data_IF_543640985557
#
_entry.id   IF_543640985557
#
_cell.length_a   1.000
_cell.length_b   1.000
_cell.length_c   1.000
_cell.angle_alpha   90.00
_cell.angle_beta   90.00
_cell.angle_gamma   90.00
#
_symmetry.space_group_name_H-M   'P 1'
#
loop_
_entity.id
_entity.type
_entity.pdbx_description
1 polymer ?
#
# COMPACT_ATOMS: atom_id res chain seq x y z
N UNK A 1 6.79 -27.42 15.76
CA UNK A 1 6.27 -25.65 14.83
C UNK A 1 7.33 -25.17 14.97
N UNK A 2 6.68 -24.22 14.13
CA UNK A 2 8.12 -23.28 13.72
C UNK A 2 7.40 -21.94 13.70
N UNK A 3 8.60 -20.78 14.23
CA UNK A 3 8.05 -20.03 15.42
C UNK A 3 8.68 -18.76 14.59
N UNK A 4 7.44 -17.77 14.25
CA UNK A 4 7.67 -16.52 13.45
C UNK A 4 7.45 -15.70 13.86
N UNK A 5 8.48 -14.41 13.74
CA UNK A 5 8.35 -13.36 14.78
C UNK A 5 8.28 -11.99 13.41
N UNK A 6 7.11 -11.36 13.52
CA UNK A 6 7.16 -10.09 12.58
C UNK A 6 7.62 -8.57 13.26
N UNK A 7 8.28 -7.91 12.61
CA UNK A 7 8.48 -6.63 12.92
C UNK A 7 8.11 -5.52 11.99
N UNK A 8 6.73 -4.54 12.56
CA UNK A 8 6.22 -4.31 12.29
C UNK A 8 6.34 -3.01 12.55
N UNK A 9 5.96 -1.52 11.75
CA UNK A 9 5.88 -0.36 12.31
C UNK A 9 4.82 -0.38 13.21
N UNK A 10 3.54 -0.60 12.75
CA UNK A 10 2.91 -0.36 13.45
C UNK A 10 1.76 -1.69 12.95
N UNK A 11 0.49 -1.93 13.42
CA UNK A 11 -0.76 -3.06 13.72
C UNK A 11 -1.89 -2.36 13.94
N UNK A 12 -2.87 -2.61 13.12
CA UNK A 12 -4.58 -2.74 13.48
C UNK A 12 -4.65 -2.09 15.10
N UNK A 13 -5.64 -0.90 15.60
CA UNK A 13 -6.41 -0.24 14.63
C UNK A 13 -5.53 0.55 13.82
N UNK A 14 -4.00 1.05 13.42
CA UNK A 14 -3.75 1.93 13.03
C UNK A 14 -3.81 1.47 10.93
N UNK A 15 -4.07 2.05 10.42
CA UNK A 15 -4.50 2.38 9.07
C UNK A 15 -3.51 2.32 8.18
N UNK A 16 -2.60 1.49 7.55
CA UNK A 16 -1.87 1.93 6.43
C UNK A 16 -1.83 0.59 5.35
N UNK A 17 -0.93 0.68 4.10
CA UNK A 17 -0.32 0.02 3.45
C UNK A 17 0.55 -0.70 4.07
N UNK A 18 1.54 -0.69 4.81
CA UNK A 18 2.57 -1.95 5.67
C UNK A 18 1.59 -2.55 6.07
N UNK A 19 0.96 -1.79 7.54
CA UNK A 19 0.15 -2.66 8.16
C UNK A 19 -0.72 -3.59 8.09
N UNK A 20 -1.21 -3.49 6.46
CA UNK A 20 -2.25 -4.28 5.77
C UNK A 20 -1.78 -5.46 5.39
N UNK A 21 -0.03 -5.12 4.61
CA UNK A 21 0.51 -6.23 4.30
C UNK A 21 0.52 -7.11 5.69
N UNK A 22 1.48 -6.65 6.31
CA UNK A 22 2.10 -7.11 7.47
C UNK A 22 0.69 -8.30 8.28
N UNK A 23 -0.41 -7.47 8.44
CA UNK A 23 -1.91 -8.37 8.76
C UNK A 23 -2.27 -9.57 8.05
N UNK A 24 -1.82 -9.36 6.21
CA UNK A 24 -2.53 -10.22 5.38
C UNK A 24 -1.39 -11.53 5.41
N UNK A 25 -0.12 -11.29 5.63
CA UNK A 25 0.96 -12.11 6.09
C UNK A 25 0.38 -12.88 7.31
N UNK A 26 0.34 -12.22 8.43
CA UNK A 26 0.05 -13.02 10.05
C UNK A 26 -0.93 -13.89 9.36
N UNK A 27 -1.99 -13.21 8.86
CA UNK A 27 -3.65 -13.78 8.58
C UNK A 27 -3.32 -15.65 7.50
N UNK A 28 -2.11 -15.23 6.85
CA UNK A 28 -1.55 -16.45 5.81
C UNK A 28 -1.41 -17.63 6.50
N UNK A 29 -0.89 -17.31 7.60
CA UNK A 29 0.40 -17.82 8.21
C UNK A 29 -0.60 -18.88 9.73
N UNK A 30 -1.78 -18.42 10.13
CA UNK A 30 -3.09 -18.97 10.91
C UNK A 30 -3.19 -20.22 10.87
N UNK A 31 -3.63 -20.56 9.22
CA UNK A 31 -4.85 -21.88 8.59
C UNK A 31 -3.85 -22.98 8.87
N UNK A 32 -1.88 -22.23 9.47
CA UNK A 32 -1.26 -23.85 9.78
C UNK A 32 -0.96 -23.96 11.24
N UNK A 33 -1.17 -25.10 11.30
CA UNK A 33 -1.06 -25.23 13.28
C UNK A 33 0.37 -26.02 13.20
N UNK A 34 1.03 -26.42 12.36
CA UNK A 34 2.48 -25.78 12.73
C UNK A 34 3.77 -25.03 12.79
N UNK A 35 3.10 -23.43 12.61
CA UNK A 35 3.04 -22.42 12.82
C UNK A 35 2.76 -21.49 14.04
N UNK A 36 3.79 -20.93 14.82
CA UNK A 36 3.47 -20.12 16.07
C UNK A 36 3.92 -18.67 15.47
N UNK A 37 3.51 -17.66 15.65
CA UNK A 37 3.43 -16.52 15.37
C UNK A 37 3.23 -15.21 16.47
N UNK A 38 4.41 -13.89 16.53
CA UNK A 38 4.12 -13.41 17.25
C UNK A 38 4.33 -12.15 16.36
N UNK A 39 3.76 -10.81 16.51
CA UNK A 39 4.03 -9.16 15.95
C UNK A 39 4.63 -8.39 17.09
N UNK A 40 5.63 -7.59 16.79
CA UNK A 40 6.48 -6.35 18.01
C UNK A 40 5.93 -5.62 16.65
N UNK A 41 5.73 -4.42 17.54
CA UNK A 41 5.38 -3.07 16.78
C UNK A 41 5.21 -1.65 17.51
N UNK A 42 5.17 -0.46 17.40
CA UNK A 42 5.47 0.71 17.87
C UNK A 42 3.57 0.85 18.27
N UNK A 43 3.22 1.17 19.70
CA UNK A 43 1.96 1.59 19.78
C UNK A 43 1.73 3.13 19.76
N UNK A 44 1.40 2.85 18.51
CA UNK A 44 1.17 4.68 17.85
C UNK A 44 -0.47 4.47 17.81
N UNK A 45 -0.82 6.10 17.65
CA UNK A 45 -2.22 6.48 17.63
C UNK A 45 -2.93 6.05 16.69
N UNK A 46 -3.86 5.32 16.36
CA UNK A 46 -4.67 5.33 14.98
C UNK A 46 -4.99 7.26 14.53
N UNK A 47 -5.01 7.18 13.63
CA UNK A 47 -5.03 8.32 12.87
C UNK A 47 -6.35 9.58 13.59
N UNK A 48 -7.05 8.68 14.14
CA UNK A 48 -8.83 9.47 14.50
C UNK A 48 -9.04 9.51 15.93
N UNK A 49 -7.95 9.20 16.53
CA UNK A 49 -8.09 9.23 18.15
C UNK A 49 -9.16 8.42 18.76
N UNK A 50 -8.72 7.07 18.09
CA UNK A 50 -9.37 5.75 18.50
C UNK A 50 -8.39 5.02 19.12
N UNK A 51 -7.83 5.18 20.79
CA UNK A 51 -6.50 4.44 21.43
C UNK A 51 -7.25 3.36 21.69
N UNK A 52 -6.40 1.89 21.35
CA UNK A 52 -6.79 0.81 22.47
C UNK A 52 -5.84 1.17 23.50
N UNK A 53 -4.67 1.81 24.07
CA UNK A 53 -4.22 1.62 24.93
C UNK A 53 -3.02 3.35 24.80
N UNK A 54 -3.38 3.65 25.83
CA UNK A 54 -2.21 5.17 26.14
C UNK A 54 -0.40 4.87 25.27
N UNK A 55 -0.52 6.05 24.27
CA UNK A 55 0.93 6.01 23.27
C UNK A 55 2.36 5.60 24.11
N UNK A 56 2.11 6.03 25.43
CA UNK A 56 3.53 5.78 25.90
C UNK A 56 3.73 4.33 26.51
N UNK A 57 2.10 3.43 26.75
CA UNK A 57 1.99 2.51 27.71
C UNK A 57 2.73 1.45 26.45
N UNK A 58 3.25 0.09 26.77
CA UNK A 58 4.06 -1.09 26.57
C UNK A 58 2.41 -1.95 26.78
N UNK A 59 2.18 -2.68 26.06
CA UNK A 59 0.56 -3.05 26.06
C UNK A 59 1.36 -5.02 25.07
N UNK A 60 0.72 -5.81 26.02
CA UNK A 60 0.53 -7.12 25.18
C UNK A 60 -0.56 -7.34 24.82
N UNK A 61 -1.01 -7.85 23.58
CA UNK A 61 -2.38 -7.22 22.53
C UNK A 61 -2.07 -8.94 21.95
N UNK A 62 -3.91 -8.75 21.49
CA UNK A 62 -4.13 -9.72 20.61
C UNK A 62 -4.86 -9.31 19.36
N UNK A 63 -4.59 -9.40 18.05
CA UNK A 63 -4.88 -9.15 17.17
C UNK A 63 -5.48 -10.30 16.01
N UNK A 64 -6.79 -10.69 15.88
CA UNK A 64 -6.81 -11.71 14.81
C UNK A 64 -6.44 -13.23 15.18
N UNK A 65 -6.36 -13.28 16.89
CA UNK A 65 -5.43 -14.68 17.20
C UNK A 65 -3.66 -14.40 17.10
N UNK A 66 -3.65 -13.29 16.79
CA UNK A 66 -1.72 -12.80 16.63
C UNK A 66 -1.18 -12.41 17.91
N UNK A 67 -0.73 -12.77 18.56
CA UNK A 67 -0.04 -11.91 20.30
C UNK A 67 1.12 -10.75 19.17
N UNK A 68 0.20 -9.71 19.70
CA UNK A 68 0.95 -8.08 19.36
C UNK A 68 1.85 -7.63 20.75
N UNK A 69 2.83 -7.57 20.69
CA UNK A 69 3.83 -6.64 21.20
C UNK A 69 3.74 -4.96 21.30
N UNK A 70 3.22 -4.03 21.87
CA UNK A 70 2.89 -3.18 21.11
C UNK A 70 4.09 -1.91 22.29
N UNK A 71 4.79 -1.36 21.86
CA UNK A 71 6.16 -0.56 22.13
C UNK A 71 5.80 0.76 22.51
N UNK A 72 5.75 1.04 23.69
CA UNK A 72 5.35 2.26 24.10
C UNK A 72 6.24 3.68 23.27
N UNK A 73 5.70 4.44 22.60
CA UNK A 73 6.46 5.89 21.94
C UNK A 73 6.85 6.94 22.51
N UNK A 74 7.69 7.62 23.04
CA UNK A 74 7.77 9.09 23.54
C UNK A 74 8.16 9.86 22.34
N UNK A 75 8.33 9.39 21.03
CA UNK A 75 8.24 10.76 20.41
C UNK A 75 7.70 10.33 18.74
N UNK A 76 7.51 10.78 18.30
CA UNK A 76 7.69 10.75 16.69
C UNK A 76 8.48 12.04 15.69
N UNK A 77 9.79 11.38 14.64
CA UNK A 77 10.67 12.23 14.34
C UNK A 77 10.54 11.59 12.78
N UNK A 78 10.14 12.31 12.00
CA UNK A 78 10.37 12.62 10.30
C UNK A 78 9.39 10.97 9.98
N UNK A 79 8.33 11.35 10.68
CA UNK A 79 7.46 9.93 10.46
C UNK A 79 7.75 8.35 11.23
N UNK A 80 9.11 8.66 11.91
CA UNK A 80 9.95 7.12 12.20
C UNK A 80 9.39 7.24 13.82
N UNK A 81 8.53 6.59 14.87
CA UNK A 81 8.33 6.48 15.83
C UNK A 81 9.71 5.84 16.66
N UNK A 82 9.46 6.65 18.03
CA UNK A 82 10.50 6.58 19.19
C UNK A 82 10.49 6.09 20.30
N UNK A 83 10.65 4.48 20.92
CA UNK A 83 10.41 4.12 21.94
C UNK A 83 11.53 3.29 22.61
N UNK A 84 11.30 3.96 24.03
CA UNK A 84 12.76 3.51 24.93
C UNK A 84 12.19 1.33 25.51
N UNK A 85 11.15 1.21 25.50
CA UNK A 85 10.87 0.45 26.20
C UNK A 85 11.56 -0.80 24.44
N UNK A 86 11.06 -0.54 23.35
CA UNK A 86 11.19 -1.23 22.10
C UNK A 86 12.82 -2.07 22.38
N UNK A 87 14.10 -2.02 22.31
CA UNK A 87 14.54 -2.84 22.19
C UNK A 87 14.71 -3.84 23.63
N UNK A 88 14.39 -3.19 24.71
CA UNK A 88 13.88 -4.28 25.70
C UNK A 88 12.67 -5.30 25.30
N UNK A 89 11.69 -4.69 24.57
CA UNK A 89 10.97 -6.24 24.50
C UNK A 89 11.07 -7.17 23.04
N UNK A 90 11.89 -6.37 21.92
CA UNK A 90 12.70 -7.09 21.16
C UNK A 90 13.84 -8.53 21.60
N UNK A 91 14.80 -7.53 22.54
CA UNK A 91 15.44 -8.69 23.45
C UNK A 91 14.88 -9.81 23.98
N UNK A 92 13.55 -9.47 24.60
CA UNK A 92 12.97 -10.29 25.19
C UNK A 92 12.37 -11.69 24.48
N UNK A 93 11.57 -10.72 23.67
CA UNK A 93 10.58 -12.18 22.42
C UNK A 93 11.64 -13.07 21.95
N UNK A 94 13.27 -12.15 21.03
CA UNK A 94 13.99 -13.13 20.69
C UNK A 94 14.53 -14.36 21.53
N UNK A 95 14.51 -14.26 23.40
CA UNK A 95 15.27 -14.85 24.07
C UNK A 95 13.70 -16.00 24.32
N UNK A 96 12.70 -15.53 24.68
CA UNK A 96 11.41 -16.40 25.40
C UNK A 96 11.17 -16.80 24.42
N UNK A 97 10.52 -16.45 23.25
CA UNK A 97 9.74 -16.85 21.93
C UNK A 97 11.05 -17.96 20.84
N UNK A 98 12.40 -17.05 21.18
CA UNK A 98 13.73 -18.02 20.32
C UNK A 98 12.73 -18.69 18.36
N UNK A 99 12.57 -17.19 17.70
CA UNK A 99 12.01 -17.70 16.78
C UNK A 99 13.20 -18.02 15.59
N UNK A 100 12.47 -19.21 14.79
CA UNK A 100 13.35 -19.49 13.82
C UNK A 100 13.59 -18.72 12.66
N UNK A 101 11.99 -17.66 11.92
CA UNK A 101 12.16 -16.91 11.07
C UNK A 101 11.59 -15.17 11.88
N UNK A 102 12.43 -14.42 11.61
CA UNK A 102 12.22 -13.17 11.58
C UNK A 102 12.03 -12.44 10.06
N UNK A 103 10.77 -11.57 10.18
CA UNK A 103 10.22 -10.89 8.90
C UNK A 103 10.42 -9.23 9.45
N UNK A 104 10.98 -8.59 8.92
CA UNK A 104 11.19 -7.30 8.92
C UNK A 104 10.60 -6.32 7.86
N UNK A 105 9.22 -5.31 8.55
CA UNK A 105 8.88 -5.10 7.33
C UNK A 105 9.36 -3.39 6.96
N UNK A 106 10.19 -3.73 6.24
CA UNK A 106 11.42 -2.28 5.60
C UNK A 106 10.58 -1.09 4.82
N UNK A 107 10.76 0.13 5.17
CA UNK A 107 11.65 0.93 6.33
C UNK A 107 11.38 0.83 7.77
N UNK A 108 12.35 0.61 8.35
CA UNK A 108 11.83 0.95 10.17
C UNK A 108 13.24 1.03 10.72
N UNK A 109 13.97 2.30 10.03
CA UNK A 109 15.59 2.76 10.82
C UNK A 109 15.66 2.48 12.16
N UNK A 110 14.78 2.65 13.04
CA UNK A 110 15.20 2.76 14.24
C UNK A 110 15.30 1.68 14.80
N UNK A 111 14.24 0.48 14.58
CA UNK A 111 14.29 -0.71 15.14
C UNK A 111 15.62 -1.45 14.10
N UNK A 112 15.78 -1.12 13.08
CA UNK A 112 16.98 -1.62 12.16
C UNK A 112 18.61 -1.47 12.89
N UNK A 113 18.71 -0.36 13.41
CA UNK A 113 20.02 0.54 14.50
C UNK A 113 20.34 -0.84 15.25
N UNK A 114 19.22 -1.34 15.97
CA UNK A 114 19.49 -2.64 17.18
C UNK A 114 19.00 -3.86 16.88
N UNK A 115 18.59 -4.36 15.81
CA UNK A 115 17.77 -5.58 15.36
C UNK A 115 19.09 -6.48 15.13
N UNK A 116 19.73 -6.14 13.89
CA UNK A 116 20.99 -7.11 13.92
C UNK A 116 21.83 -7.93 14.87
N UNK A 117 22.57 -6.62 15.87
CA UNK A 117 23.22 -7.39 17.23
C UNK A 117 22.38 -8.33 17.37
N UNK A 118 21.12 -8.26 17.53
CA UNK A 118 20.52 -9.03 18.87
C UNK A 118 19.98 -9.69 18.39
N UNK A 119 19.77 -10.04 16.90
CA UNK A 119 19.51 -11.44 15.96
C UNK A 119 20.02 -12.35 15.71
N UNK A 120 19.90 -13.63 16.82
CA UNK A 120 20.74 -15.15 16.26
C UNK A 120 21.48 -15.52 14.96
N UNK A 121 22.48 -15.69 15.26
CA UNK A 121 23.09 -15.96 13.74
C UNK A 121 22.22 -17.27 13.07
N UNK A 122 22.02 -18.42 14.18
CA UNK A 122 21.00 -19.31 13.45
C UNK A 122 19.49 -19.15 12.64
N UNK A 123 18.79 -17.82 13.72
CA UNK A 123 17.38 -17.38 12.64
C UNK A 123 17.68 -16.85 11.68
N UNK A 124 16.73 -17.39 10.70
CA UNK A 124 16.45 -17.57 9.40
C UNK A 124 16.25 -15.61 9.03
N UNK A 125 16.80 -14.66 8.25
CA UNK A 125 16.11 -13.28 8.42
C UNK A 125 15.68 -13.19 6.97
N UNK A 126 14.18 -12.24 6.61
CA UNK A 126 13.55 -11.75 5.65
C UNK A 126 13.31 -10.75 5.84
N UNK A 127 13.64 -9.85 4.97
CA UNK A 127 13.36 -8.22 5.01
C UNK A 127 12.02 -8.26 4.02
N UNK A 128 11.27 -8.09 4.52
CA UNK A 128 9.92 -7.30 3.35
C UNK A 128 10.38 -5.91 2.81
N UNK A 129 10.40 -5.79 1.60
CA UNK A 129 11.15 -4.26 1.59
C UNK A 129 9.65 -3.61 0.68
N UNK A 130 9.31 -2.83 1.40
CA UNK A 130 8.14 -1.66 1.16
C UNK A 130 8.25 -0.74 0.51
N UNK A 131 9.35 0.06 0.44
CA UNK A 131 9.67 1.63 -0.56
C UNK A 131 11.15 1.57 0.02
N UNK A 132 11.96 2.61 -0.65
CA UNK A 132 13.52 2.95 -0.76
C UNK A 132 13.23 4.34 0.51
N UNK A 133 14.23 4.22 1.26
CA UNK A 133 14.21 5.61 2.06
C UNK A 133 14.62 6.83 0.93
N UNK A 134 13.97 7.67 0.58
CA UNK A 134 13.83 8.70 -0.38
C UNK A 134 13.91 9.80 0.08
N UNK A 135 12.83 10.49 0.87
CA UNK A 135 12.48 11.66 1.56
C UNK A 135 13.62 12.38 1.84
N UNK A 136 15.16 11.80 2.65
CA UNK A 136 15.91 12.50 3.01
C UNK A 136 16.90 12.37 2.40
N UNK A 137 17.58 13.26 1.85
CA UNK A 137 18.98 13.13 1.05
C UNK A 137 19.94 12.97 2.36
N UNK A 138 19.87 13.90 3.23
CA UNK A 138 20.86 13.39 4.02
C UNK A 138 20.96 12.32 5.31
N UNK A 139 19.73 11.93 5.53
CA UNK A 139 19.09 10.95 6.56
C UNK A 139 19.21 9.26 5.59
N UNK A 140 19.26 9.23 4.26
CA UNK A 140 19.66 8.53 3.72
C UNK A 140 21.06 7.92 3.45
N UNK A 141 21.78 9.22 3.45
CA UNK A 141 23.32 8.86 3.66
C UNK A 141 23.78 8.18 5.10
N UNK A 142 23.01 8.49 6.03
CA UNK A 142 23.70 8.12 7.75
C UNK A 142 22.46 6.82 7.60
N UNK A 143 21.65 6.25 6.93
CA UNK A 143 21.13 4.63 6.85
C UNK A 143 21.61 4.14 5.83
N UNK A 144 22.43 4.82 5.40
CA UNK A 144 23.08 3.50 3.62
C UNK A 144 23.75 2.53 4.35
N UNK A 145 24.80 2.93 5.10
CA UNK A 145 25.31 1.49 5.83
C UNK A 145 24.48 0.71 6.71
N UNK A 146 23.78 0.87 6.98
CA UNK A 146 22.36 -0.03 7.63
C UNK A 146 21.90 -0.48 6.77
N UNK A 147 21.34 -0.44 5.85
CA UNK A 147 20.09 -0.58 4.50
C UNK A 147 21.26 -1.78 4.27
N UNK A 148 22.63 -1.98 4.15
CA UNK A 148 23.60 -2.85 3.02
C UNK A 148 23.59 -3.26 4.31
N UNK A 149 23.93 -3.45 5.38
CA UNK A 149 23.85 -4.62 6.53
C UNK A 149 22.80 -5.72 6.71
N UNK A 150 21.46 -4.90 6.70
CA UNK A 150 20.90 -5.13 6.49
C UNK A 150 20.12 -6.33 5.27
N UNK A 151 20.69 -6.29 3.83
CA UNK A 151 20.19 -6.53 2.66
C UNK A 151 21.39 -8.02 2.96
N UNK A 152 22.75 -7.75 3.42
CA UNK A 152 24.06 -8.76 3.91
C UNK A 152 23.21 -9.66 4.44
N UNK A 153 22.84 -9.43 5.36
CA UNK A 153 22.16 -10.46 6.68
C UNK A 153 20.97 -11.34 6.06
N UNK A 154 20.20 -10.48 5.65
CA UNK A 154 19.01 -11.24 4.59
C UNK A 154 19.34 -12.14 3.84
N UNK A 155 18.30 -13.61 4.71
CA UNK A 155 18.53 -14.75 3.75
C UNK A 155 17.56 -14.90 1.91
N UNK A 156 16.31 -14.13 2.53
CA UNK A 156 15.81 -13.71 1.43
C UNK A 156 14.97 -11.94 1.69
N UNK A 157 14.49 -11.44 0.74
CA UNK A 157 14.46 -10.40 0.43
C UNK A 157 12.77 -10.57 -0.50
N UNK A 158 11.72 -9.68 -0.07
CA UNK A 158 10.65 -9.38 -0.95
C UNK A 158 10.19 -8.32 -1.27
N UNK A 159 10.10 -8.23 -2.27
CA UNK A 159 9.60 -6.98 -3.19
C UNK A 159 8.37 -7.14 -3.74
N UNK A 160 7.43 -6.00 -3.61
CA UNK A 160 5.91 -5.55 -4.41
C UNK A 160 6.18 -6.35 -5.60
N UNK A 161 7.02 -5.73 -6.40
CA UNK A 161 6.86 -6.16 -7.92
C UNK A 161 8.37 -6.47 -8.85
N UNK A 162 8.12 -6.66 -10.19
CA UNK A 162 9.75 -7.11 -10.70
C UNK A 162 10.47 -5.22 -11.13
N UNK A 163 9.71 -4.57 -11.43
CA UNK A 163 9.95 -3.35 -11.78
C UNK A 163 10.71 -2.45 -10.50
N UNK A 164 10.03 -2.70 -9.32
CA UNK A 164 10.56 -2.16 -8.38
C UNK A 164 12.21 -3.10 -7.74
N UNK A 165 12.55 -4.11 -7.78
CA UNK A 165 13.48 -4.84 -7.24
C UNK A 165 14.73 -3.89 -8.87
N UNK A 166 14.42 -3.74 -9.79
CA UNK A 166 15.18 -3.22 -10.94
C UNK A 166 15.83 -1.58 -10.54
N UNK A 167 14.26 -1.14 -10.46
CA UNK A 167 14.43 0.47 -9.88
C UNK A 167 15.00 0.99 -8.95
N UNK A 168 14.99 -0.23 -7.96
CA UNK A 168 15.74 0.27 -6.61
C UNK A 168 17.38 0.28 -6.28
N UNK A 169 17.85 1.27 -6.04
CA UNK A 169 19.44 1.17 -6.13
C UNK A 169 20.26 -0.01 -5.09
N UNK A 170 19.32 -0.11 -4.28
CA UNK A 170 19.70 -1.21 -2.99
C UNK A 170 19.76 -2.60 -3.79
N UNK A 171 18.15 -3.04 -3.76
CA UNK A 171 17.71 -4.37 -4.50
C UNK A 171 18.39 -4.79 -6.04
N UNK A 172 18.36 -4.12 -6.30
CA UNK A 172 19.61 -4.60 -8.08
C UNK A 172 20.35 -5.17 -7.54
N UNK A 173 21.17 -4.92 -6.55
CA UNK A 173 22.51 -5.27 -6.06
C UNK A 173 21.93 -6.30 -5.25
N UNK A 174 21.20 -6.68 -5.05
CA UNK A 174 20.44 -8.28 -3.95
C UNK A 174 19.80 -9.23 -4.79
N UNK A 175 19.60 -9.10 -5.96
CA UNK A 175 18.27 -9.31 -7.02
C UNK A 175 18.34 -10.99 -6.72
N UNK A 176 19.52 -11.46 -6.49
CA UNK A 176 19.91 -13.10 -6.07
C UNK A 176 18.92 -13.25 -4.74
N UNK A 177 18.81 -12.63 -3.93
CA UNK A 177 18.14 -12.97 -2.56
C UNK A 177 16.30 -12.24 -2.63
N UNK A 178 16.11 -11.32 -4.04
CA UNK A 178 15.02 -10.77 -4.04
C UNK A 178 14.21 -11.72 -4.50
N UNK A 179 12.42 -12.09 -3.44
CA UNK A 179 11.50 -12.60 -3.82
C UNK A 179 10.40 -11.87 -4.71
N UNK A 180 9.99 -12.23 -5.44
CA UNK A 180 8.84 -11.13 -6.17
C UNK A 180 7.31 -11.79 -5.66
N UNK A 181 6.59 -10.70 -4.32
CA UNK A 181 5.64 -10.95 -3.86
C UNK A 181 4.74 -10.06 -3.92
N UNK A 182 3.93 -10.37 -4.64
CA UNK A 182 2.66 -8.75 -4.72
C UNK A 182 2.17 -8.55 -3.85
N UNK A 183 1.69 -7.46 -3.24
CA UNK A 183 0.63 -7.20 -2.55
C UNK A 183 -0.75 -7.45 -2.94
N UNK A 184 -1.43 -8.20 -2.34
CA UNK A 184 -2.56 -8.47 -2.39
C UNK A 184 -4.18 -7.71 -2.48
N UNK A 185 -5.36 -8.04 -2.78
CA UNK A 185 -6.33 -7.54 -2.45
C UNK A 185 -7.18 -9.07 -1.71
N UNK A 186 -8.26 -8.68 -1.38
CA UNK A 186 -8.97 -9.72 -0.74
C UNK A 186 -10.59 -9.31 -0.95
N UNK A 187 -11.56 -10.69 -1.34
CA UNK A 187 -12.53 -10.54 -2.21
C UNK A 187 -13.61 -10.23 -0.58
N UNK A 188 -13.68 -10.66 0.20
CA UNK A 188 -14.02 -10.51 1.73
C UNK A 188 -14.59 -8.90 1.59
N UNK A 189 -13.34 -7.84 1.58
CA UNK A 189 -13.19 -6.61 1.82
C UNK A 189 -14.02 -5.75 0.58
N UNK A 190 -14.19 -6.80 0.09
CA UNK A 190 -14.21 -5.79 -1.64
C UNK A 190 -15.34 -6.43 -2.16
N UNK A 191 -16.63 -7.63 -1.26
CA UNK A 191 -17.95 -8.22 -1.79
C UNK A 191 -18.80 -7.38 -1.52
N UNK A 192 -19.70 -6.47 -2.53
CA UNK A 192 -21.12 -5.56 -2.74
C UNK A 192 -21.51 -6.36 -1.75
N UNK A 193 -22.53 -5.24 -0.76
CA UNK A 193 -23.71 -5.70 -0.28
C UNK A 193 -24.89 -4.92 -0.75
N UNK A 194 -26.28 -5.75 -1.05
CA UNK A 194 -27.39 -5.31 -1.24
C UNK A 194 -27.41 -3.49 -1.17
N UNK A 195 -26.86 -3.03 0.04
CA UNK A 195 -27.02 -1.61 0.29
C UNK A 195 -25.56 -0.64 -0.34
N UNK A 196 -24.56 -0.93 -0.55
CA UNK A 196 -23.76 -0.81 -1.52
C UNK A 196 -24.15 -0.92 -2.69
N UNK A 197 -24.67 -1.43 -3.52
CA UNK A 197 -25.38 -2.03 -5.03
C UNK A 197 -26.25 -0.51 -4.85
N UNK A 198 -27.09 -0.09 -4.06
CA UNK A 198 -28.10 0.83 -3.70
C UNK A 198 -27.55 2.00 -3.91
N UNK A 199 -26.34 2.32 -2.75
CA UNK A 199 -24.88 3.49 -3.24
C UNK A 199 -24.40 3.39 -4.43
N UNK A 200 -24.40 2.77 -4.78
CA UNK A 200 -23.62 2.98 -6.44
C UNK A 200 -24.51 2.96 -7.60
N UNK A 201 -25.82 2.99 -7.38
CA UNK A 201 -27.27 3.65 -7.99
C UNK A 201 -27.36 4.93 -8.23
N UNK A 202 -27.48 4.62 -6.62
CA UNK A 202 -27.65 6.76 -6.36
C UNK A 202 -26.30 7.65 -6.98
N UNK A 203 -25.05 7.55 -6.41
CA UNK A 203 -23.81 7.85 -7.68
C UNK A 203 -23.91 8.13 -8.90
N UNK A 204 -24.49 7.05 -9.43
CA UNK A 204 -25.13 7.13 -11.44
C UNK A 204 -26.00 7.88 -11.33
N UNK A 205 -27.08 7.92 -10.74
CA UNK A 205 -28.27 8.53 -11.01
C UNK A 205 -27.87 10.42 -11.03
N UNK A 206 -26.91 9.88 -9.86
CA UNK A 206 -26.45 11.85 -9.00
C UNK A 206 -25.53 12.37 -10.63
N UNK A 207 -25.25 11.61 -11.62
CA UNK A 207 -24.07 12.00 -12.08
C UNK A 207 -24.66 11.36 -13.86
N UNK A 208 -26.19 11.49 -13.85
CA UNK A 208 -26.18 11.01 -15.16
C UNK A 208 -26.19 11.54 -16.22
N UNK A 209 -25.32 10.76 -17.41
CA UNK A 209 -24.94 11.56 -18.69
C UNK A 209 -23.71 11.94 -18.53
N UNK A 210 -23.00 11.49 -17.16
CA UNK A 210 -21.11 11.94 -17.17
C UNK A 210 -20.53 10.74 -17.16
N UNK A 211 -19.52 10.85 -17.48
CA UNK A 211 -18.48 10.53 -17.82
C UNK A 211 -17.72 10.45 -15.93
N UNK A 212 -17.67 9.66 -15.11
CA UNK A 212 -17.86 9.62 -13.67
C UNK A 212 -16.76 8.90 -13.49
N UNK A 213 -15.10 9.51 -13.39
CA UNK A 213 -13.80 9.40 -12.99
C UNK A 213 -13.77 9.45 -11.03
N UNK A 214 -13.31 8.32 -10.51
CA UNK A 214 -12.71 8.51 -9.47
C UNK A 214 -11.10 7.84 -9.18
N UNK A 215 -10.66 8.98 -7.57
CA UNK A 215 -9.63 8.35 -7.88
C UNK A 215 -9.60 9.06 -5.92
N UNK A 216 -8.60 7.51 -5.15
CA UNK A 216 -8.70 7.51 -3.80
C UNK A 216 -7.44 7.48 -3.15
N UNK A 217 -6.76 8.46 -1.92
CA UNK A 217 -5.81 8.44 -1.88
C UNK A 217 -5.49 9.25 -0.65
N UNK A 218 -4.64 9.29 0.21
CA UNK A 218 -4.21 10.25 1.27
C UNK A 218 -3.35 11.51 0.32
N UNK A 219 -3.99 12.66 0.56
CA UNK A 219 -3.69 14.03 -0.32
C UNK A 219 -2.11 14.33 0.11
N UNK A 220 -1.08 13.57 -0.46
CA UNK A 220 0.40 13.69 -0.31
C UNK A 220 1.07 14.46 -1.42
N UNK A 221 1.86 14.91 -1.48
CA UNK A 221 2.77 15.22 -2.72
C UNK A 221 2.63 13.53 -4.06
N UNK A 222 3.27 12.72 -3.39
CA UNK A 222 3.67 11.57 -4.16
C UNK A 222 2.29 11.13 -4.97
N UNK A 223 1.02 11.48 -4.35
CA UNK A 223 0.11 10.94 -4.67
C UNK A 223 -0.42 11.50 -6.33
N UNK A 224 -0.01 12.52 -6.35
CA UNK A 224 -0.54 13.19 -7.42
C UNK A 224 -1.46 14.11 -8.03
N UNK A 225 -2.49 14.36 -6.77
CA UNK A 225 -3.65 14.40 -7.39
C UNK A 225 -3.80 16.33 -7.41
N UNK A 226 -2.91 16.61 -7.42
CA UNK A 226 -2.54 17.78 -8.21
C UNK A 226 -2.50 17.85 -9.85
N UNK A 227 -2.23 16.67 -10.03
CA UNK A 227 -2.32 16.66 -11.41
C UNK A 227 -3.35 16.27 -12.22
N UNK A 228 -4.13 15.81 -11.85
CA UNK A 228 -5.49 15.19 -11.92
C UNK A 228 -6.58 16.49 -11.62
N UNK A 229 -6.47 17.46 -10.88
CA UNK A 229 -7.20 18.62 -10.24
C UNK A 229 -6.96 19.53 -11.76
N UNK A 230 -5.68 19.62 -12.39
CA UNK A 230 -4.90 20.43 -13.23
C UNK A 230 -5.42 19.96 -14.76
N UNK A 231 -5.53 17.84 -14.56
CA UNK A 231 -6.22 17.80 -16.06
C UNK A 231 -7.68 18.60 -16.14
N UNK A 232 -8.24 18.16 -14.92
CA UNK A 232 -9.86 18.40 -15.26
C UNK A 232 -9.97 19.62 -15.49
N UNK A 233 -9.59 20.92 -15.41
CA UNK A 233 -9.06 22.26 -16.33
C UNK A 233 -9.28 22.04 -17.78
N UNK A 234 -8.31 20.99 -18.44
CA UNK A 234 -8.68 20.63 -19.71
C UNK A 234 -9.68 19.51 -20.39
N UNK A 235 -10.71 19.06 -19.77
CA UNK A 235 -11.78 18.40 -19.95
C UNK A 235 -13.26 19.37 -20.04
N UNK A 236 -13.74 18.73 -20.58
CA UNK A 236 -15.19 19.52 -21.02
C UNK A 236 -16.30 19.00 -19.54
N UNK A 237 -17.72 19.78 -20.34
CA UNK A 237 -18.62 19.31 -19.10
C UNK A 237 -19.33 17.75 -19.13
N UNK A 238 -18.93 17.13 -20.20
CA UNK A 238 -19.30 15.59 -19.83
C UNK A 238 -18.25 14.70 -18.93
N UNK A 239 -17.46 14.90 -17.78
CA UNK A 239 -16.81 14.60 -16.64
C UNK A 239 -17.40 14.97 -15.54
N UNK A 240 -17.06 14.59 -14.70
CA UNK A 240 -17.41 14.37 -12.95
C UNK A 240 -15.78 13.70 -12.53
N UNK A 241 -15.32 14.17 -11.69
CA UNK A 241 -13.95 13.43 -10.90
C UNK A 241 -14.04 13.62 -8.98
N UNK A 242 -14.26 12.50 -8.95
CA UNK A 242 -14.53 12.39 -7.60
C UNK A 242 -13.53 12.12 -6.79
N UNK A 243 -12.61 13.02 -6.02
CA UNK A 243 -11.76 12.79 -5.31
C UNK A 243 -11.91 12.26 -3.94
N UNK A 244 -11.50 10.86 -3.36
CA UNK A 244 -11.57 10.22 -1.94
C UNK A 244 -10.33 10.43 -1.27
N UNK A 245 -10.34 10.76 0.10
CA UNK A 245 -9.51 11.23 1.13
C UNK A 245 -8.94 12.33 1.59
N UNK A 246 -7.93 12.59 2.68
CA UNK A 246 -7.09 13.63 3.26
C UNK A 246 -6.12 13.72 3.05
N UNK A 247 -4.97 14.81 3.62
CA UNK A 247 -3.85 14.92 3.56
C UNK A 247 -3.28 16.17 3.72
N UNK A 248 -2.22 16.75 3.72
CA UNK A 248 -1.83 17.74 3.84
C UNK A 248 -1.84 19.07 2.76
N UNK A 249 -1.84 17.94 1.60
CA UNK A 249 -2.51 18.84 0.73
C UNK A 249 -4.26 19.34 0.11
N UNK A 250 -4.71 18.73 1.01
CA UNK A 250 -6.75 19.11 0.89
C UNK A 250 -6.75 20.49 0.46
N UNK A 251 -6.24 21.34 1.12
CA UNK A 251 -6.80 22.65 1.15
C UNK A 251 -6.10 23.38 -0.20
N UNK A 252 -4.91 22.87 -0.51
CA UNK A 252 -4.77 23.55 -1.84
C UNK A 252 -4.85 22.95 -2.33
N UNK A 253 -5.29 21.25 -2.20
CA UNK A 253 -6.39 20.85 -4.03
C UNK A 253 -7.44 21.46 -4.13
N UNK A 254 -8.49 21.86 -2.96
CA UNK A 254 -9.29 22.45 -3.08
C UNK A 254 -9.61 23.84 -3.68
N UNK A 255 -8.31 24.60 -3.01
CA UNK A 255 -8.18 25.95 -3.78
C UNK A 255 -7.79 25.86 -4.89
N UNK A 256 -7.29 24.76 -5.72
CA UNK A 256 -6.52 24.82 -6.61
C UNK A 256 -7.80 24.60 -8.05
N UNK A 257 -9.08 23.71 -7.51
CA UNK A 257 -10.71 23.29 -7.82
C UNK A 257 -11.16 24.00 -7.66
N UNK A 258 -11.29 25.19 -6.86
CA UNK A 258 -12.62 26.40 -6.71
C UNK A 258 -13.20 26.59 -7.45
N UNK A 259 -12.72 26.78 -8.88
CA UNK A 259 -13.57 26.96 -10.11
C UNK A 259 -14.12 25.60 -10.87
N UNK A 260 -13.73 25.12 -10.96
CA UNK A 260 -14.08 23.96 -11.51
C UNK A 260 -15.07 22.67 -10.77
N UNK A 261 -15.99 23.39 -11.56
CA UNK A 261 -17.67 22.20 -11.10
C UNK A 261 -17.56 20.82 -11.39
N UNK A 262 -16.76 20.43 -12.24
CA UNK A 262 -16.38 19.08 -12.36
C UNK A 262 -15.75 18.24 -11.16
N UNK A 263 -15.13 18.69 -10.28
CA UNK A 263 -14.48 17.97 -9.28
C UNK A 263 -14.91 17.83 -8.33
N UNK A 264 -15.06 16.78 -7.10
CA UNK A 264 -16.03 16.85 -5.95
C UNK A 264 -14.89 16.09 -5.00
N UNK A 265 -14.75 16.83 -4.14
CA UNK A 265 -13.93 16.37 -2.68
C UNK A 265 -14.77 15.57 -1.69
N UNK A 266 -14.03 14.15 -1.73
CA UNK A 266 -15.43 13.03 -0.79
C UNK A 266 -15.23 13.34 0.93
N UNK A 267 -13.58 13.85 0.58
CA UNK A 267 -13.01 13.45 2.48
C UNK A 267 -12.91 12.11 2.70
N UNK A 268 -12.76 11.49 3.83
CA UNK A 268 -12.58 10.19 4.33
C UNK A 268 -13.73 9.26 3.28
N UNK A 269 -13.71 8.55 2.33
CA UNK A 269 -14.26 7.72 2.22
C UNK A 269 -14.15 6.41 2.97
N UNK A 270 -15.38 5.60 3.45
CA UNK A 270 -15.44 4.32 4.31
C UNK A 270 -15.22 3.49 3.50
N UNK A 271 -15.01 2.02 3.76
CA UNK A 271 -14.71 0.78 2.99
C UNK A 271 -16.20 0.73 1.56
N UNK A 272 -17.07 0.35 2.55
CA UNK A 272 -18.45 0.40 1.94
C UNK A 272 -18.98 1.49 0.47
N UNK A 273 -18.41 2.99 1.01
CA UNK A 273 -18.63 4.00 -0.23
C UNK A 273 -17.44 3.98 -1.00
N UNK A 274 -15.89 3.50 -0.47
CA UNK A 274 -15.20 3.07 -1.63
C UNK A 274 -15.74 2.11 -2.62
N UNK A 275 -16.10 0.67 -2.12
CA UNK A 275 -16.51 -0.08 -2.73
C UNK A 275 -17.70 0.55 -3.83
N UNK A 276 -18.60 1.71 -3.39
CA UNK A 276 -19.79 1.82 -4.29
C UNK A 276 -19.07 2.99 -5.31
N UNK A 277 -18.29 3.53 -5.00
CA UNK A 277 -17.40 4.43 -5.91
C UNK A 277 -17.11 3.70 -6.79
N UNK A 278 -16.06 2.43 -6.57
CA UNK A 278 -15.37 1.82 -7.64
C UNK A 278 -16.57 1.33 -8.42
N UNK A 279 -17.40 0.56 -8.13
CA UNK A 279 -18.71 -0.14 -8.90
C UNK A 279 -19.70 0.89 -9.84
N UNK A 280 -19.49 2.65 -9.24
CA UNK A 280 -20.39 3.67 -10.03
C UNK A 280 -19.42 4.36 -10.68
N UNK A 281 -18.08 4.44 -10.75
CA UNK A 281 -17.26 5.05 -11.74
C UNK A 281 -17.08 4.14 -13.23
N UNK A 282 -16.10 5.07 -14.24
CA UNK A 282 -16.11 4.67 -15.57
C UNK A 282 -15.07 4.55 -15.62
N UNK A 283 -14.20 5.52 -14.64
CA UNK A 283 -12.49 5.20 -14.93
C UNK A 283 -11.82 5.72 -13.69
N UNK A 284 -10.77 4.63 -13.11
CA UNK A 284 -9.82 5.03 -11.98
C UNK A 284 -8.72 6.06 -12.70
N UNK A 285 -8.66 7.27 -11.82
CA UNK A 285 -7.42 8.22 -11.65
C UNK A 285 -6.16 7.62 -10.59
N UNK A 286 -5.81 7.40 -11.00
CA UNK A 286 -4.20 6.52 -10.31
C UNK A 286 -2.90 7.82 -10.73
N UNK A 287 -2.68 8.59 -10.13
CA UNK A 287 -1.97 10.30 -10.71
C UNK A 287 -0.98 10.08 -9.66
N UNK A 288 -0.36 9.07 -9.25
CA UNK A 288 1.05 8.56 -8.36
C UNK A 288 1.74 8.89 -9.33
N UNK A 289 3.25 9.77 -8.93
CA UNK A 289 4.45 10.33 -9.72
C UNK A 289 5.61 9.94 -9.05
N UNK A 290 5.98 8.84 -8.05
CA UNK A 290 6.93 8.82 -7.49
C UNK A 290 7.11 7.72 -7.45
N UNK A 291 7.86 6.80 -7.26
CA UNK A 291 8.09 5.06 -6.60
C UNK A 291 7.67 5.08 -5.24
N UNK A 292 7.09 5.94 -4.79
CA UNK A 292 6.89 5.94 -3.24
C UNK A 292 5.65 5.09 -3.28
N UNK A 293 5.36 5.03 -4.10
CA UNK A 293 4.03 4.60 -4.78
C UNK A 293 4.53 2.82 -5.59
N UNK A 294 5.05 2.05 -3.81
CA UNK A 294 5.17 0.50 -4.42
C UNK A 294 4.25 -0.02 -5.42
N UNK A 295 3.48 0.11 -5.17
CA UNK A 295 2.21 -1.38 -5.77
C UNK A 295 1.37 -0.53 -5.88
N UNK A 296 0.43 0.24 -5.26
CA UNK A 296 -0.63 0.64 -5.27
C UNK A 296 -1.84 -0.18 -5.30
N UNK A 297 -2.47 -0.74 -3.79
CA UNK A 297 -3.16 -1.43 -3.62
C UNK A 297 -5.18 -1.13 -3.94
N UNK A 298 -5.00 0.44 -3.98
CA UNK A 298 -6.40 1.09 -4.25
C UNK A 298 -6.15 0.94 -6.05
N UNK A 299 -5.09 0.95 -6.60
CA UNK A 299 -5.16 0.75 -7.91
C UNK A 299 -5.97 -0.98 -8.49
N UNK A 300 -4.74 -1.88 -7.64
CA UNK A 300 -5.48 -3.28 -8.07
C UNK A 300 -6.75 -2.85 -7.52
N UNK A 301 -7.48 -2.50 -6.49
CA UNK A 301 -9.14 -2.28 -6.14
C UNK A 301 -10.02 -1.79 -7.31
N UNK A 302 -9.54 -1.06 -7.64
CA UNK A 302 -10.09 -0.13 -9.10
C UNK A 302 -10.25 -1.56 -9.99
N UNK A 303 -8.66 -1.70 -10.51
CA UNK A 303 -9.15 -2.73 -11.57
C UNK A 303 -9.79 -3.71 -11.34
N UNK A 304 -10.37 -4.39 -10.23
CA UNK A 304 -11.07 -5.55 -9.64
C UNK A 304 -12.51 -5.19 -9.92
N UNK A 305 -12.61 -4.17 -9.94
CA UNK A 305 -13.74 -3.95 -10.37
C UNK A 305 -14.03 -3.17 -11.86
N UNK A 306 -13.37 -3.94 -12.43
CA UNK A 306 -13.20 -3.91 -14.21
C UNK A 306 -13.07 -2.52 -14.60
N UNK A 307 -12.28 -1.48 -13.52
CA UNK A 307 -12.13 -0.31 -14.35
C UNK A 307 -10.83 0.09 -15.05
N UNK A 308 -10.89 0.67 -16.44
CA UNK A 308 -10.00 0.94 -16.79
C UNK A 308 -9.11 1.96 -16.18
N UNK A 309 -7.82 2.03 -15.87
CA UNK A 309 -6.97 2.82 -14.97
C UNK A 309 -6.03 3.77 -15.92
N UNK A 310 -6.22 5.02 -15.32
CA UNK A 310 -4.74 6.25 -16.39
C UNK A 310 -3.66 6.34 -15.23
N UNK A 311 -2.64 5.97 -15.19
CA UNK A 311 -1.78 6.18 -14.31
C UNK A 311 -0.58 6.82 -15.29
N UNK A 312 0.81 7.36 -14.67
CA UNK A 312 1.68 7.86 -14.89
C UNK A 312 2.79 6.57 -15.11
N UNK A 313 3.59 6.80 -15.88
CA UNK A 313 4.93 6.21 -15.96
C UNK A 313 5.88 6.26 -14.94
N UNK A 314 6.27 5.32 -13.74
CA UNK A 314 7.08 5.88 -12.94
C UNK A 314 8.13 4.94 -13.02
N UNK A 315 9.56 5.11 -13.35
CA UNK A 315 10.61 4.13 -13.63
C UNK A 315 10.73 4.07 -11.55
N UNK A 316 10.73 2.50 -11.83
CA UNK A 316 10.71 1.47 -10.61
C UNK A 316 9.87 1.31 -9.84
N UNK A 317 8.71 2.17 -10.02
CA UNK A 317 7.82 1.67 -9.30
C UNK A 317 6.31 0.18 -9.90
N UNK A 318 6.10 -0.64 -8.85
CA UNK A 318 5.25 -0.94 -9.28
C UNK A 318 4.26 -0.81 -9.64
N UNK A 319 3.36 0.48 -9.62
CA UNK A 319 2.26 0.90 -10.44
C UNK A 319 2.00 0.45 -12.01
N UNK A 320 3.51 0.19 -12.86
CA UNK A 320 3.64 0.05 -13.68
C UNK A 320 3.49 -1.47 -14.10
N UNK A 321 3.77 -2.59 -13.38
CA UNK A 321 3.54 -3.57 -13.08
C UNK A 321 2.13 -4.02 -13.26
N UNK A 322 1.79 -3.35 -11.82
CA UNK A 322 -0.55 -3.33 -11.82
C UNK A 322 -0.72 -2.79 -12.68
N UNK A 323 -0.96 -1.66 -13.16
CA UNK A 323 -1.53 -1.45 -14.70
C UNK A 323 -0.26 -1.40 -16.19
N UNK A 324 -1.06 -2.33 -16.88
CA UNK A 324 -0.36 -2.65 -18.00
C UNK A 324 -0.82 -1.97 -19.41
N UNK A 325 0.12 -0.75 -19.63
CA UNK A 325 -0.16 0.49 -20.58
C UNK A 325 -0.68 -0.32 -22.17
N UNK A 326 -1.94 -0.39 -22.38
CA UNK A 326 -2.77 -0.35 -23.55
C UNK A 326 -3.21 -2.01 -23.38
N UNK A 327 -3.53 -2.49 -22.25
CA UNK A 327 -4.14 -3.36 -22.11
C UNK A 327 -4.89 -3.36 -20.96
N UNK A 328 -4.88 -2.89 -19.81
CA UNK A 328 -5.74 -2.75 -18.36
C UNK A 328 -5.43 -1.13 -18.31
N UNK A 329 -5.12 -0.50 -19.14
CA UNK A 329 -5.15 0.94 -19.07
C UNK A 329 -4.14 1.85 -19.54
N UNK A 330 -4.16 3.15 -19.75
CA UNK A 330 -3.14 4.05 -20.22
C UNK A 330 -2.39 4.37 -19.34
N UNK A 331 -1.17 4.25 -19.72
CA UNK A 331 0.09 5.13 -19.35
C UNK A 331 0.28 6.42 -19.45
N UNK A 332 0.65 7.63 -18.86
CA UNK A 332 1.13 8.69 -19.40
C UNK A 332 2.45 8.99 -18.90
N UNK A 333 3.52 10.01 -19.73
CA UNK A 333 4.06 10.42 -19.28
C UNK A 333 4.21 11.39 -17.78
N UNK A 334 5.37 10.94 -17.49
CA UNK A 334 4.98 11.34 -15.51
C UNK A 334 5.44 12.85 -15.57
N UNK A 335 3.73 13.35 -15.16
CA UNK A 335 3.50 14.72 -14.51
C UNK A 335 2.91 15.38 -15.89
N UNK A 336 3.22 14.70 -16.87
CA UNK A 336 2.34 15.60 -17.76
C UNK A 336 0.99 15.61 -18.05
N UNK A 337 0.13 16.33 -17.34
CA UNK A 337 -1.10 17.07 -17.43
C UNK A 337 -2.55 17.13 -18.45
N UNK A 338 -1.23 17.35 -19.62
CA UNK A 338 -2.00 16.90 -20.95
C UNK A 338 -2.33 15.86 -21.70
N UNK A 339 -1.27 14.98 -21.34
CA UNK A 339 -1.44 13.35 -21.73
C UNK A 339 -2.29 13.02 -20.69
N UNK A 340 -2.45 13.00 -19.43
CA UNK A 340 -3.29 12.63 -18.44
C UNK A 340 -4.88 13.00 -18.67
N UNK A 341 -5.00 14.23 -19.62
CA UNK A 341 -6.40 14.75 -20.01
C UNK A 341 -7.36 14.33 -21.38
N UNK A 342 -5.61 13.59 -22.37
CA UNK A 342 -6.04 13.33 -23.33
C UNK A 342 -6.43 11.79 -23.39
N UNK A 343 -5.85 11.26 -22.48
CA UNK A 343 -5.87 9.22 -22.18
C UNK A 343 -7.62 9.32 -21.40
N UNK A 344 -8.35 10.25 -20.27
CA UNK A 344 -9.61 10.15 -20.18
C UNK A 344 -10.00 10.88 -21.11
N UNK A 345 -9.78 11.27 -21.69
CA UNK A 345 -10.88 11.89 -23.49
C UNK A 345 -10.54 10.52 -24.02
N UNK A 346 -9.64 10.19 -24.16
CA UNK A 346 -9.88 8.48 -25.33
C UNK A 346 -10.79 7.92 -24.76
N UNK A 347 -10.69 7.42 -23.21
CA UNK A 347 -11.55 6.65 -22.40
C UNK A 347 -12.78 7.07 -22.91
N UNK A 348 -13.13 8.38 -22.49
CA UNK A 348 -14.91 9.21 -22.49
C UNK A 348 -15.51 8.53 -23.87
N UNK A 349 -14.15 8.73 -25.25
CA UNK A 349 -14.75 8.41 -26.18
C UNK A 349 -15.04 7.35 -27.11
N UNK A 350 -14.34 6.50 -26.42
CA UNK A 350 -14.44 4.90 -26.63
C UNK A 350 -15.05 4.04 -25.93
N UNK A 351 -16.21 3.64 -25.50
CA UNK A 351 -16.79 2.25 -24.59
C UNK A 351 -16.28 1.16 -24.67
N UNK A 352 -15.98 1.10 -25.68
CA UNK A 352 -15.71 -0.64 -26.11
C UNK A 352 -14.59 -0.51 -25.57
N UNK A 353 -13.15 0.94 -25.71
CA UNK A 353 -12.06 0.37 -25.53
C UNK A 353 -12.11 0.00 -23.94
N UNK A 354 -13.17 0.87 -22.96
CA UNK A 354 -12.95 1.36 -21.41
C UNK A 354 -13.42 -0.56 -21.07
N UNK A 355 -14.41 -0.78 -22.02
CA UNK A 355 -15.19 -2.15 -20.96
C UNK A 355 -13.63 -2.91 -21.67
N UNK A 356 -12.51 -3.33 -22.33
CA UNK A 356 -12.03 -3.92 -22.85
C UNK A 356 -10.82 -3.80 -22.24
N UNK A 357 -9.99 -2.77 -21.73
CA UNK A 357 -9.53 -2.50 -20.23
C UNK A 357 -9.70 -2.95 -18.98
N UNK A 358 -10.83 -2.66 -18.72
CA UNK A 358 -11.68 -3.08 -17.38
C UNK A 358 -11.68 -4.63 -17.71
N UNK A 359 -12.13 -5.14 -18.35
CA UNK A 359 -12.35 -6.47 -18.48
C UNK A 359 -10.74 -7.20 -18.21
N UNK A 360 -9.66 -6.69 -18.91
CA UNK A 360 -8.41 -6.88 -19.39
C UNK A 360 -7.79 -6.55 -17.85
N UNK A 361 -7.98 -5.39 -16.80
CA UNK A 361 -7.90 -5.05 -15.42
C UNK A 361 -8.11 -5.84 -14.42
N UNK A 362 -9.61 -6.68 -14.88
CA UNK A 362 -10.30 -7.49 -13.62
C UNK A 362 -9.73 -8.93 -13.70
N UNK A 363 -9.31 -9.39 -14.78
CA UNK A 363 -8.58 -10.59 -14.81
C UNK A 363 -7.32 -10.72 -14.11
N UNK A 364 -6.38 -9.76 -14.82
CA UNK A 364 -5.48 -9.51 -13.97
C UNK A 364 -5.13 -9.32 -12.76
N UNK A 365 -5.91 -8.66 -11.93
CA UNK A 365 -6.14 -8.52 -10.74
C UNK A 365 -6.19 -10.16 -10.18
N UNK A 366 -7.49 -10.99 -10.69
CA UNK A 366 -7.65 -11.81 -10.48
C UNK A 366 -6.44 -13.43 -10.39
N UNK A 367 -5.78 -12.89 -11.77
CA UNK A 367 -4.76 -14.14 -11.85
C UNK A 367 -3.73 -13.82 -10.83
N UNK A 368 -2.98 -12.63 -10.26
CA UNK A 368 -2.26 -12.19 -9.83
C UNK A 368 -1.66 -11.54 -8.57
N UNK A 369 -2.66 -10.55 -8.20
CA UNK A 369 -3.09 -9.94 -6.71
C UNK A 369 -4.18 -10.51 -6.01
N UNK A 370 -4.74 -11.48 -6.20
CA UNK A 370 -5.47 -12.03 -5.10
C UNK A 370 -4.84 -12.80 -3.58
N UNK A 371 -5.47 -12.85 -2.72
CA UNK A 371 -4.66 -13.36 -1.57
C UNK A 371 -4.33 -14.52 -1.52
N UNK A 372 -5.12 -15.56 -2.29
CA UNK A 372 -4.60 -16.81 -2.09
C UNK A 372 -3.45 -16.95 -2.91
N UNK A 373 -2.88 -15.98 -3.78
CA UNK A 373 -1.55 -15.83 -4.48
C UNK A 373 -0.67 -15.70 -3.31
N UNK A 374 -0.48 -14.37 -2.93
CA UNK A 374 0.08 -14.33 -1.52
C UNK A 374 0.57 -15.22 -0.69
N UNK A 375 -0.73 -15.53 0.38
CA UNK A 375 -0.80 -16.81 1.01
C UNK A 375 0.00 -17.94 0.41
N UNK A 376 -0.04 -18.22 -0.65
CA UNK A 376 0.92 -19.46 -1.36
C UNK A 376 1.92 -19.23 -1.21
N UNK A 377 2.67 -17.99 -1.89
CA UNK A 377 3.70 -17.84 -2.00
C UNK A 377 4.42 -17.49 -0.66
N UNK A 378 3.95 -17.18 0.51
CA UNK A 378 4.22 -16.88 1.57
C UNK A 378 4.63 -18.60 2.13
N UNK A 379 3.61 -19.56 1.97
CA UNK A 379 4.02 -20.84 3.02
C UNK A 379 5.12 -21.14 2.10
N UNK A 380 5.12 -21.44 0.67
CA UNK A 380 6.29 -21.41 -0.31
C UNK A 380 7.95 -21.31 0.17
N UNK A 381 7.74 -19.71 0.26
CA UNK A 381 9.07 -19.11 1.39
C UNK A 381 9.31 -19.68 2.11
N UNK A 382 8.07 -19.75 3.69
CA UNK A 382 8.55 -20.22 4.86
C UNK A 382 8.82 -21.81 5.11
N UNK A 383 8.41 -22.63 3.48
CA UNK A 383 8.99 -23.85 3.58
C UNK A 383 9.98 -24.20 3.16
N UNK A 384 10.76 -23.05 2.50
CA UNK A 384 12.08 -23.33 2.29
C UNK A 384 13.40 -23.24 3.05
N UNK A 385 12.64 -22.62 3.80
CA UNK A 385 13.50 -21.70 5.40
C UNK A 385 13.48 -22.72 6.42
#
# INVERSE_FOLDING_TARGET
MKKILQISNYQYPHIGGIEQVARDIADSLLDDKEIEQKMICFNEDAQDGDYLCHRKETVHDSVDGVEVIRCGCFAKVASQSLSFTYPHELKKVLQDFAPDIVILHYPNPFVSSFLLPMLPKNTKFILYWHLDITKQKVLGKLFHGQTLHLLERADKVIATSPNYVDGSPYLSQYRAKCEVIPNCIRMERLTPTATIYKKAELIRKENEGKILCFGVGRHVPYKGFTYLVKASKLLDDRFRIHIGGKGELTQALKEEAKDDNKIQFLGRVSDEDMIAYYLACDIFCFPSITKNEAFGIALAEGMYFAKPAVTFTIPGSGVNYVNLAGVTGIECSNGDVQAYADALTKLANDPELREKYGKAAKRRVEEHFMYDGLKRAIWDLIAEM
#
